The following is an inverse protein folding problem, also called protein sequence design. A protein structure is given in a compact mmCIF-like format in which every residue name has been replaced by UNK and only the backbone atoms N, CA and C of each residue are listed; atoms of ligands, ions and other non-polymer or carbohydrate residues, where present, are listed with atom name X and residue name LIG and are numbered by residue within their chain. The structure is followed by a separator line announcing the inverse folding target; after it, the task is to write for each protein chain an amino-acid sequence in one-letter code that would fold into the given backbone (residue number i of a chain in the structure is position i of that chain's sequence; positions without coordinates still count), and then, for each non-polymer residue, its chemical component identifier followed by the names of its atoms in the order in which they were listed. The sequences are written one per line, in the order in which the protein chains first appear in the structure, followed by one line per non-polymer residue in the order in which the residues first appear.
data_IF_891802564820
#
_entry.id   IF_891802564820
#
_cell.length_a   1.000
_cell.length_b   1.000
_cell.length_c   1.000
_cell.angle_alpha   90.00
_cell.angle_beta   90.00
_cell.angle_gamma   90.00
#
_symmetry.space_group_name_H-M   'P 1'
#
loop_
_entity.id
_entity.type
_entity.pdbx_description
1 polymer ?
#
# COMPACT_ATOMS: atom_id res chain seq x y z
N UNK A 1 66.26 -12.03 -15.19
CA UNK A 1 65.22 -11.37 -15.17
C UNK A 1 63.77 -12.04 -14.88
N UNK A 2 62.91 -11.62 -13.74
CA UNK A 2 61.79 -12.05 -13.62
C UNK A 2 60.99 -10.89 -13.47
N UNK A 3 59.65 -11.38 -14.80
CA UNK A 3 59.10 -11.07 -15.11
C UNK A 3 57.87 -10.73 -14.31
N UNK A 4 57.06 -9.61 -13.34
CA UNK A 4 56.23 -9.82 -12.60
C UNK A 4 55.04 -9.25 -13.49
N UNK A 5 54.04 -10.65 -13.38
CA UNK A 5 52.43 -10.33 -13.63
C UNK A 5 51.83 -9.76 -13.03
N UNK A 6 51.32 -8.49 -13.28
CA UNK A 6 50.10 -7.73 -12.14
C UNK A 6 49.35 -7.71 -12.84
N UNK A 7 48.42 -8.87 -11.85
CA UNK A 7 47.14 -9.72 -12.11
C UNK A 7 46.04 -8.38 -11.86
N UNK A 8 45.22 -7.18 -12.59
CA UNK A 8 43.83 -6.39 -12.53
C UNK A 8 42.99 -7.21 -12.06
N UNK A 9 42.47 -7.43 -10.84
CA UNK A 9 41.21 -7.60 -10.40
C UNK A 9 40.16 -6.54 -10.99
N UNK A 10 39.33 -6.83 -11.86
CA UNK A 10 38.06 -5.47 -12.30
C UNK A 10 37.37 -5.95 -11.27
N UNK A 11 37.53 -5.32 -10.62
CA UNK A 11 35.66 -4.92 -9.41
C UNK A 11 34.85 -4.38 -9.94
N UNK A 12 34.24 -5.16 -10.55
CA UNK A 12 32.33 -4.68 -10.78
C UNK A 12 31.90 -3.95 -9.55
N UNK A 13 31.43 -2.37 -9.86
CA UNK A 13 30.67 -2.10 -8.72
C UNK A 13 29.57 -2.36 -9.68
N UNK A 14 28.35 -2.76 -8.49
CA UNK A 14 26.84 -2.91 -9.43
C UNK A 14 26.21 -1.68 -8.67
N UNK A 15 26.40 -0.72 -9.63
CA UNK A 15 25.64 0.48 -9.23
C UNK A 15 24.54 0.22 -8.77
N UNK A 16 23.54 -0.31 -7.76
CA UNK A 16 22.27 -0.38 -7.83
C UNK A 16 21.80 1.11 -7.93
N UNK A 17 20.88 1.33 -8.50
CA UNK A 17 19.92 2.43 -8.80
C UNK A 17 18.83 2.38 -7.84
N UNK A 18 18.98 3.28 -6.66
CA UNK A 18 18.00 3.78 -6.34
C UNK A 18 16.62 4.20 -7.47
N UNK A 19 15.96 3.10 -6.60
CA UNK A 19 14.23 3.65 -7.95
C UNK A 19 13.45 5.11 -7.48
N UNK A 20 13.88 5.77 -8.62
CA UNK A 20 13.26 7.06 -8.75
C UNK A 20 11.50 7.29 -8.89
N UNK A 21 11.14 8.04 -7.92
CA UNK A 21 9.91 8.55 -8.06
C UNK A 21 9.15 9.66 -8.11
N UNK A 22 7.96 10.15 -8.76
CA UNK A 22 8.16 11.75 -8.72
C UNK A 22 6.36 11.70 -8.47
N UNK A 23 5.50 12.28 -7.32
CA UNK A 23 4.42 12.54 -7.19
C UNK A 23 3.69 13.17 -7.87
N UNK A 24 2.34 12.70 -8.69
CA UNK A 24 1.71 13.15 -9.49
C UNK A 24 0.35 13.85 -8.85
N UNK A 25 0.00 14.87 -9.58
CA UNK A 25 -1.44 15.54 -9.16
C UNK A 25 -2.34 15.10 -9.94
N UNK A 26 -3.54 15.55 -9.50
CA UNK A 26 -4.93 14.91 -10.63
C UNK A 26 -4.86 15.76 -12.05
N UNK A 27 -4.01 17.30 -11.75
CA UNK A 27 -3.91 17.34 -13.26
C UNK A 27 -2.25 16.50 -14.04
N UNK A 28 -2.00 16.18 -13.47
CA UNK A 28 -0.85 15.60 -13.84
C UNK A 28 -0.63 13.78 -14.55
N UNK A 29 -1.65 13.53 -13.96
CA UNK A 29 -2.23 11.62 -13.83
C UNK A 29 -2.52 11.79 -15.86
N UNK A 30 -1.41 10.87 -16.23
CA UNK A 30 -2.22 10.91 -17.88
C UNK A 30 -3.48 10.63 -18.04
N UNK A 31 -4.42 11.31 -18.68
CA UNK A 31 -6.16 11.35 -19.27
C UNK A 31 -6.67 9.65 -19.91
N UNK A 32 -5.20 8.89 -20.21
CA UNK A 32 -5.62 7.62 -20.66
C UNK A 32 -6.01 6.65 -19.38
N UNK A 33 -5.77 7.21 -18.02
CA UNK A 33 -5.30 6.62 -16.88
C UNK A 33 -6.91 6.18 -16.58
N UNK A 34 -7.72 5.59 -15.66
CA UNK A 34 -9.29 5.10 -15.48
C UNK A 34 -8.95 5.02 -14.21
N UNK A 35 -9.89 5.32 -12.67
CA UNK A 35 -9.61 5.04 -11.47
C UNK A 35 -11.41 5.68 -11.33
N UNK A 36 -11.49 5.10 -10.22
CA UNK A 36 -12.82 5.67 -9.27
C UNK A 36 -12.77 6.12 -8.02
N UNK A 37 -13.43 7.29 -7.58
CA UNK A 37 -13.12 7.91 -6.13
C UNK A 37 -12.15 8.94 -6.11
N UNK A 38 -11.84 9.78 -5.64
CA UNK A 38 -11.32 10.82 -5.04
C UNK A 38 -9.65 10.67 -4.89
N UNK A 39 -8.62 11.18 -5.43
CA UNK A 39 -7.43 10.82 -5.68
C UNK A 39 -6.83 10.96 -4.67
N UNK A 40 -5.91 10.06 -3.73
CA UNK A 40 -5.22 10.32 -2.65
C UNK A 40 -4.00 10.28 -2.91
N UNK A 41 -3.10 9.36 -3.30
CA UNK A 41 -1.55 9.30 -3.59
C UNK A 41 -1.85 9.41 -5.34
N UNK A 42 -0.67 9.56 -6.19
CA UNK A 42 -0.06 9.34 -7.08
C UNK A 42 0.88 9.38 -7.25
N UNK A 43 1.72 8.05 -8.06
CA UNK A 43 3.25 8.44 -8.22
C UNK A 43 3.72 7.57 -9.33
N UNK A 44 4.32 8.42 -10.02
CA UNK A 44 5.25 7.65 -10.99
C UNK A 44 6.35 7.14 -10.97
N UNK A 45 7.57 5.96 -11.31
CA UNK A 45 7.90 5.72 -10.83
C UNK A 45 8.41 3.90 -11.92
N UNK A 46 10.54 4.25 -12.32
CA UNK A 46 10.78 3.30 -13.52
C UNK A 46 11.44 2.57 -12.38
N UNK A 47 11.08 1.02 -12.55
CA UNK A 47 11.88 -0.45 -12.06
C UNK A 47 12.43 -0.86 -13.25
N UNK A 48 12.54 -2.50 -13.20
CA UNK A 48 13.11 -2.81 -14.12
C UNK A 48 12.03 -3.73 -15.25
N UNK A 49 10.89 -3.37 -14.73
CA UNK A 49 9.54 -3.62 -15.66
C UNK A 49 9.25 -2.64 -16.42
N UNK A 50 9.76 -1.26 -16.25
CA UNK A 50 9.00 -0.30 -17.21
C UNK A 50 8.69 0.87 -16.25
N UNK A 51 8.14 1.78 -16.60
CA UNK A 51 7.67 2.85 -16.23
C UNK A 51 6.40 2.32 -15.95
N UNK A 52 6.41 2.70 -14.39
CA UNK A 52 5.11 2.50 -13.79
C UNK A 52 3.91 3.74 -13.36
N UNK A 53 3.10 3.91 -12.86
CA UNK A 53 2.34 4.81 -12.20
C UNK A 53 0.99 3.95 -11.37
N UNK A 54 1.24 4.29 -9.76
CA UNK A 54 0.64 3.44 -8.66
C UNK A 54 -0.28 4.54 -8.18
N UNK A 55 -1.62 4.47 -8.48
CA UNK A 55 -2.75 5.51 -8.02
C UNK A 55 -3.59 4.52 -6.48
N UNK A 56 -3.66 5.33 -5.51
CA UNK A 56 -4.82 4.81 -4.44
C UNK A 56 -5.75 6.24 -4.33
N UNK A 57 -7.23 5.75 -3.92
CA UNK A 57 -8.31 6.32 -4.13
C UNK A 57 -9.27 6.02 -3.10
N UNK A 58 -10.36 6.84 -2.45
CA UNK A 58 -11.28 7.08 -1.81
C UNK A 58 -12.94 7.40 -2.27
N UNK A 59 -13.83 6.73 -2.32
CA UNK A 59 -15.18 6.87 -2.57
C UNK A 59 -15.13 8.54 -1.16
N UNK A 60 -14.69 7.92 -0.18
CA UNK A 60 -15.54 8.54 0.78
C UNK A 60 -16.66 7.72 1.45
N UNK A 61 -17.82 8.28 2.51
CA UNK A 61 -19.17 7.55 3.14
C UNK A 61 -20.27 8.26 1.97
N UNK A 62 -20.76 7.22 1.23
CA UNK A 62 -22.36 7.64 0.59
C UNK A 62 -23.44 6.67 1.19
N UNK A 63 -24.64 6.85 0.79
CA UNK A 63 -25.46 5.90 0.92
C UNK A 63 -25.57 4.95 0.44
N UNK A 64 -25.94 3.71 1.24
CA UNK A 64 -25.75 2.31 1.02
C UNK A 64 -26.82 2.15 -0.40
N UNK A 65 -26.59 1.50 -1.20
CA UNK A 65 -27.59 0.99 -2.62
C UNK A 65 -28.31 0.10 -2.47
N UNK A 66 -28.59 -0.51 -1.41
CA UNK A 66 -29.00 -1.81 -0.87
C UNK A 66 -30.04 -0.85 -0.20
N UNK A 67 -31.55 -1.45 -1.00
CA UNK A 67 -32.45 -1.00 -0.21
C UNK A 67 -33.11 -0.57 0.91
N UNK A 68 -32.75 -1.05 2.15
CA UNK A 68 -33.27 -1.45 3.02
C UNK A 68 -33.26 -0.45 4.22
N UNK A 69 -32.46 0.75 4.11
CA UNK A 69 -32.39 1.95 5.05
C UNK A 69 -31.78 2.86 4.77
N UNK A 70 -32.15 4.43 4.52
CA UNK A 70 -31.26 5.38 4.23
C UNK A 70 -30.29 5.57 5.41
N UNK A 71 -30.12 4.98 6.69
CA UNK A 71 -29.50 5.31 7.59
C UNK A 71 -28.03 4.47 6.81
N UNK A 72 -28.12 3.39 6.26
CA UNK A 72 -26.69 2.84 5.45
C UNK A 72 -26.06 3.45 4.63
N UNK A 73 -24.98 3.20 5.21
CA UNK A 73 -23.73 4.10 4.24
C UNK A 73 -22.72 3.05 4.03
N UNK A 74 -22.01 3.24 2.62
CA UNK A 74 -21.13 2.82 2.38
C UNK A 74 -19.89 3.04 1.90
N UNK A 75 -19.21 2.79 2.02
CA UNK A 75 -17.05 3.36 1.43
C UNK A 75 -16.34 2.76 1.00
N UNK A 76 -15.76 2.41 -0.19
CA UNK A 76 -14.90 2.27 -1.15
C UNK A 76 -13.16 2.52 -0.89
N UNK A 77 -12.33 1.88 -0.96
CA UNK A 77 -11.20 2.62 -1.23
C UNK A 77 -10.78 1.50 -2.37
N UNK A 78 -9.70 2.14 -3.20
CA UNK A 78 -8.68 1.14 -4.63
C UNK A 78 -7.54 1.45 -4.67
N UNK A 79 -6.79 0.76 -5.03
CA UNK A 79 -5.19 1.23 -5.63
C UNK A 79 -5.44 0.22 -6.85
N UNK A 80 -4.62 0.88 -7.69
CA UNK A 80 -3.75 0.84 -9.57
C UNK A 80 -2.87 0.70 -9.44
N UNK A 81 -1.95 0.17 -10.43
CA UNK A 81 -1.09 0.02 -11.26
C UNK A 81 -1.31 -0.07 -12.52
N UNK A 82 -0.42 0.65 -13.22
CA UNK A 82 -0.52 1.03 -14.38
C UNK A 82 1.12 0.80 -14.63
N UNK A 83 1.42 0.34 -16.04
CA UNK A 83 2.95 0.08 -17.03
C UNK A 83 2.68 0.56 -18.35
N UNK A 84 3.53 1.26 -18.58
CA UNK A 84 3.59 1.97 -19.91
C UNK A 84 4.02 0.90 -20.79
N UNK A 85 3.29 0.43 -21.56
CA UNK A 85 3.52 -0.56 -22.61
C UNK A 85 3.54 -0.22 -24.24
N UNK A 86 4.17 -0.30 -25.02
CA UNK A 86 3.90 0.54 -26.24
C UNK A 86 3.24 2.01 -26.39
N UNK A 87 3.81 2.63 -25.45
CA UNK A 87 2.77 3.67 -25.58
C UNK A 87 1.66 4.15 -24.69
N UNK A 88 0.95 2.84 -24.27
CA UNK A 88 -0.02 3.10 -23.34
C UNK A 88 -0.12 2.67 -21.87
N UNK A 89 -0.84 2.98 -21.15
CA UNK A 89 -1.00 2.72 -19.96
C UNK A 89 -1.81 1.47 -19.63
N UNK A 90 -1.06 0.39 -19.47
CA UNK A 90 -1.61 -1.31 -18.88
C UNK A 90 -2.01 -1.18 -17.40
N UNK A 91 -3.14 -1.17 -17.09
CA UNK A 91 -3.42 -2.01 -16.18
C UNK A 91 -2.76 -3.34 -15.65
N UNK A 92 -1.80 -3.31 -14.58
CA UNK A 92 -1.51 -4.37 -14.11
C UNK A 92 -2.34 -5.29 -13.31
N UNK A 93 -2.62 -4.09 -12.20
CA UNK A 93 -3.38 -5.14 -11.22
C UNK A 93 -4.43 -3.54 -10.18
N UNK A 94 -5.36 -4.62 -9.68
CA UNK A 94 -6.27 -3.58 -8.91
C UNK A 94 -6.79 -4.17 -7.83
N UNK A 95 -6.39 -3.13 -6.77
CA UNK A 95 -7.17 -3.30 -5.51
C UNK A 95 -8.10 -2.90 -4.88
N UNK A 96 -9.13 -3.53 -3.89
CA UNK A 96 -10.15 -3.06 -3.78
C UNK A 96 -10.73 -3.25 -1.87
N UNK A 97 -11.12 -2.36 -1.26
CA UNK A 97 -11.65 -3.11 -0.04
C UNK A 97 -12.59 -2.19 0.33
N UNK A 98 -13.59 -2.47 1.29
CA UNK A 98 -14.48 -1.85 1.02
C UNK A 98 -15.39 -2.03 2.77
N UNK A 99 -16.09 -1.19 3.26
CA UNK A 99 -17.28 -1.07 4.36
C UNK A 99 -18.98 -1.22 3.48
N UNK A 100 -19.33 -2.12 3.68
CA UNK A 100 -21.07 -1.99 3.22
C UNK A 100 -22.02 -1.79 4.48
N UNK A 101 -23.26 -1.73 3.79
CA UNK A 101 -24.59 -1.46 4.75
C UNK A 101 -24.07 -1.11 6.32
N UNK A 102 -22.87 -0.20 6.33
CA UNK A 102 -22.90 0.39 7.80
C UNK A 102 -24.11 1.01 8.29
N UNK A 103 -24.56 0.90 9.54
CA UNK A 103 -25.87 1.85 10.08
C UNK A 103 -24.95 2.98 11.00
N UNK A 104 -23.85 2.63 11.27
CA UNK A 104 -22.90 3.69 12.31
C UNK A 104 -21.91 4.10 11.55
N UNK A 105 -20.90 4.95 12.33
CA UNK A 105 -19.30 5.18 11.85
C UNK A 105 -18.59 4.54 10.71
N UNK A 106 -18.19 4.93 9.47
CA UNK A 106 -17.26 4.42 8.83
C UNK A 106 -15.85 4.87 9.07
N UNK A 107 -15.06 3.53 8.66
CA UNK A 107 -13.51 3.71 8.43
C UNK A 107 -12.94 3.21 7.25
N UNK A 108 -12.98 3.79 6.30
CA UNK A 108 -12.73 3.19 5.21
C UNK A 108 -11.67 4.13 4.70
N UNK A 109 -10.13 4.69 4.42
CA UNK A 109 -9.10 5.20 4.37
C UNK A 109 -8.07 4.54 4.63
N UNK A 110 -7.17 5.15 3.33
CA UNK A 110 -5.16 4.85 3.71
C UNK A 110 -5.22 5.54 4.41
N UNK A 111 -3.98 5.15 5.02
CA UNK A 111 -3.29 5.92 6.59
C UNK A 111 -2.25 6.83 6.19
N UNK A 112 -2.43 7.95 6.86
CA UNK A 112 -1.93 8.64 6.19
C UNK A 112 -0.20 8.98 6.31
N UNK A 113 0.53 9.28 4.84
CA UNK A 113 2.02 9.36 5.57
C UNK A 113 2.43 8.28 5.15
N UNK A 114 2.13 6.90 4.81
CA UNK A 114 2.31 4.98 5.07
C UNK A 114 1.81 4.49 3.41
N UNK A 115 2.10 5.50 2.65
CA UNK A 115 2.39 4.93 0.67
C UNK A 115 3.67 5.38 0.79
N UNK A 116 4.26 4.01 -0.42
CA UNK A 116 5.83 4.16 -0.20
C UNK A 116 6.10 3.68 -1.09
N UNK A 117 6.96 3.80 -2.63
CA UNK A 117 7.56 2.67 -3.39
C UNK A 117 8.89 2.94 -2.94
N UNK A 118 9.43 1.90 -3.11
CA UNK A 118 10.85 1.11 -1.83
C UNK A 118 11.58 0.16 -3.22
N UNK A 119 12.89 -0.17 -3.32
CA UNK A 119 13.40 -1.16 -3.24
C UNK A 119 14.66 -2.01 -2.43
N UNK A 120 13.70 -2.51 -1.36
CA UNK A 120 14.45 -2.94 -0.33
C UNK A 120 15.33 -4.29 -0.30
N UNK A 121 15.49 -5.27 -0.83
CA UNK A 121 15.96 -6.20 -1.31
C UNK A 121 16.95 -6.37 -2.48
N UNK A 122 16.83 -5.04 -3.33
CA UNK A 122 17.87 -4.40 -4.43
C UNK A 122 17.81 -5.12 -5.43
N UNK A 123 16.64 -5.62 -5.74
CA UNK A 123 16.73 -6.72 -7.06
C UNK A 123 16.15 -5.64 -8.16
N UNK A 124 15.98 -4.25 -8.09
CA UNK A 124 15.73 -3.49 -9.09
C UNK A 124 14.22 -3.59 -9.49
N UNK A 125 13.20 -4.38 -9.09
CA UNK A 125 11.57 -4.07 -8.70
C UNK A 125 11.14 -3.12 -7.53
N UNK A 126 10.21 -2.26 -7.72
CA UNK A 126 9.74 -1.85 -7.06
C UNK A 126 9.00 -2.44 -6.22
N UNK A 127 9.14 -2.68 -4.98
CA UNK A 127 8.22 -2.75 -3.95
C UNK A 127 6.70 -1.40 -3.41
N UNK A 128 5.38 -1.89 -4.25
CA UNK A 128 4.60 -0.80 -3.55
C UNK A 128 3.76 -1.24 -2.17
N UNK A 129 4.10 0.05 -1.50
CA UNK A 129 3.15 0.04 0.13
C UNK A 129 2.16 0.51 0.22
N UNK A 130 1.27 -0.62 1.21
CA UNK A 130 -0.24 0.39 0.78
C UNK A 130 -0.85 0.04 2.50
N UNK A 131 -1.27 1.34 3.30
CA UNK A 131 -1.98 0.62 4.35
C UNK A 131 -2.79 1.30 4.38
N UNK A 132 -4.34 0.15 5.09
CA UNK A 132 -5.52 1.34 5.17
C UNK A 132 -5.70 0.53 6.49
N UNK A 133 -7.33 0.90 6.49
CA UNK A 133 -8.01 0.53 7.84
C UNK A 133 -9.41 0.51 7.03
N UNK A 134 -10.34 -0.30 7.57
CA UNK A 134 -11.35 -0.58 7.65
C UNK A 134 -12.25 -1.00 8.52
N UNK A 135 -13.81 -0.06 9.22
CA UNK A 135 -14.71 -0.44 10.21
C UNK A 135 -15.69 0.42 10.18
N UNK A 136 -16.36 -0.57 10.71
CA UNK A 136 -18.12 -0.25 10.94
C UNK A 136 -18.31 -0.19 12.32
N UNK A 137 -18.74 0.60 13.57
CA UNK A 137 -18.36 0.40 14.60
C UNK A 137 -19.21 1.85 14.95
N UNK A 138 -20.00 1.86 16.02
CA UNK A 138 -20.51 3.51 16.65
C UNK A 138 -19.75 3.22 18.35
N UNK A 139 -18.94 2.52 18.34
CA UNK A 139 -17.93 2.27 19.97
C UNK A 139 -16.82 2.41 19.51
N UNK A 140 -16.11 2.76 21.05
CA UNK A 140 -14.48 2.32 20.87
C UNK A 140 -14.30 0.85 20.83
N UNK A 141 -14.00 0.41 19.66
CA UNK A 141 -13.16 -0.86 19.26
C UNK A 141 -12.57 -0.46 18.40
N UNK A 142 -11.43 -1.68 18.09
CA UNK A 142 -10.44 -1.61 16.94
C UNK A 142 -10.79 -2.12 15.35
N UNK A 143 -10.40 -1.11 14.49
CA UNK A 143 -10.52 -1.56 13.36
C UNK A 143 -9.48 -2.81 12.87
N UNK A 144 -10.21 -3.19 11.71
CA UNK A 144 -9.65 -3.73 10.66
C UNK A 144 -8.37 -2.79 10.15
N UNK A 145 -7.25 -3.69 9.85
CA UNK A 145 -6.26 -2.78 9.48
C UNK A 145 -4.66 -3.73 8.82
N UNK A 146 -4.74 -3.31 7.73
CA UNK A 146 -3.83 -4.02 6.62
C UNK A 146 -2.58 -3.03 5.78
N UNK A 147 -1.55 -4.28 5.90
CA UNK A 147 -0.55 -3.50 5.11
C UNK A 147 -0.50 -4.58 3.96
N UNK A 148 -0.37 -4.11 2.48
CA UNK A 148 -0.52 -4.71 1.52
C UNK A 148 0.47 -4.19 1.11
N UNK A 149 1.64 -5.10 0.42
CA UNK A 149 2.72 -4.84 -0.62
C UNK A 149 2.58 -5.24 -2.30
N UNK A 150 3.02 -5.29 -3.14
CA UNK A 150 3.40 -5.61 -4.40
C UNK A 150 4.40 -5.34 -5.14
N UNK A 151 5.08 -6.35 -5.49
CA UNK A 151 6.24 -5.87 -6.26
C UNK A 151 5.88 -7.40 -7.48
N UNK A 152 5.59 -6.15 -8.63
CA UNK A 152 5.67 -6.32 -10.07
C UNK A 152 4.21 -6.94 -9.45
N UNK A 153 3.15 -7.99 -9.78
CA UNK A 153 1.89 -8.51 -9.78
C UNK A 153 1.98 -9.30 -8.59
N UNK A 154 3.04 -9.34 -7.80
CA UNK A 154 2.81 -10.63 -6.76
C UNK A 154 2.29 -9.68 -5.46
N UNK A 155 1.49 -10.38 -4.58
CA UNK A 155 0.79 -9.75 -3.71
C UNK A 155 1.29 -10.26 -1.99
N UNK A 156 1.61 -9.25 -1.28
CA UNK A 156 1.74 -9.75 -0.17
C UNK A 156 1.18 -9.08 1.12
N UNK A 157 0.36 -9.64 1.90
CA UNK A 157 -0.32 -9.20 2.63
C UNK A 157 -0.21 -9.78 4.13
N UNK A 158 -0.11 -8.59 5.17
CA UNK A 158 -0.45 -8.39 6.70
C UNK A 158 -1.93 -7.83 7.01
N UNK A 159 -2.64 -8.58 7.51
CA UNK A 159 -3.84 -8.23 7.87
C UNK A 159 -4.13 -8.55 9.63
N UNK A 160 -4.84 -7.43 10.02
CA UNK A 160 -5.08 -7.40 11.50
C UNK A 160 -5.88 -6.42 12.08
N UNK A 161 -5.42 -6.06 13.05
CA UNK A 161 -6.51 -5.08 14.10
C UNK A 161 -5.82 -3.37 14.31
N UNK A 162 -6.33 -2.68 14.11
CA UNK A 162 -5.21 -1.57 14.77
C UNK A 162 -5.44 -1.40 16.64
N UNK A 163 -5.09 -0.91 17.35
CA UNK A 163 -5.08 -0.75 18.58
C UNK A 163 -5.68 0.07 19.17
N UNK A 164 -6.57 0.35 20.19
CA UNK A 164 -7.54 0.87 20.75
C UNK A 164 -7.13 1.12 22.21
N UNK A 165 -7.75 1.94 22.89
CA UNK A 165 -7.55 2.13 24.45
C UNK A 165 -8.99 2.59 24.58
N UNK A 166 -9.69 1.29 25.22
CA UNK A 166 -11.13 1.45 25.70
C UNK A 166 -11.19 1.71 27.16
N UNK A 167 -10.42 1.71 27.70
CA UNK A 167 -10.53 2.44 29.66
C UNK A 167 -8.93 2.27 29.62
N UNK A 168 -8.75 3.34 31.04
CA UNK A 168 -7.44 3.14 31.54
C UNK A 168 -6.49 2.51 31.39
N UNK A 169 -7.26 1.11 31.34
CA UNK A 169 -5.71 -0.01 31.37
C UNK A 169 -5.94 -1.59 30.53
N UNK A 170 -7.29 -0.98 29.57
CA UNK A 170 -7.51 -1.68 28.91
C UNK A 170 -7.43 -1.21 27.14
N UNK A 171 -6.81 -2.51 26.56
CA UNK A 171 -7.00 -2.38 25.30
C UNK A 171 -7.45 -2.87 24.20
N UNK A 172 -8.29 -2.62 23.07
CA UNK A 172 -8.93 -3.97 22.20
C UNK A 172 -7.81 -3.72 20.52
N UNK A 173 -7.72 -4.93 20.29
CA UNK A 173 -6.80 -5.38 18.60
C UNK A 173 -5.41 -5.48 19.31
N UNK A 174 -4.53 -5.20 18.05
CA UNK A 174 -2.76 -4.61 17.90
C UNK A 174 -2.60 -6.29 17.22
N UNK A 175 -3.32 -7.32 17.20
CA UNK A 175 -3.12 -8.18 16.55
C UNK A 175 -2.54 -8.72 15.21
N UNK A 176 -1.94 -9.25 14.82
CA UNK A 176 -1.72 -9.32 13.28
C UNK A 176 -1.30 -10.74 12.55
N UNK A 177 -1.26 -10.96 11.40
CA UNK A 177 -1.02 -12.59 10.74
C UNK A 177 -0.60 -11.69 9.49
N UNK A 178 0.72 -12.64 8.74
CA UNK A 178 1.15 -12.76 7.42
C UNK A 178 0.59 -13.98 6.79
N UNK A 179 0.03 -13.33 5.42
CA UNK A 179 0.12 -14.29 4.49
C UNK A 179 0.68 -15.20 4.02
N UNK A 180 0.75 -16.82 3.52
CA UNK A 180 1.86 -17.43 3.04
C UNK A 180 3.05 -16.80 1.90
N UNK A 181 2.48 -16.00 1.31
CA UNK A 181 3.80 -15.34 0.62
C UNK A 181 4.14 -14.39 1.24
N UNK A 182 3.71 -13.49 2.32
CA UNK A 182 4.88 -12.69 3.06
C UNK A 182 5.78 -13.25 3.99
N UNK A 183 4.77 -14.80 4.42
CA UNK A 183 5.59 -14.98 5.44
C UNK A 183 7.15 -15.95 4.55
N UNK A 184 7.36 -15.98 3.64
CA UNK A 184 8.29 -16.21 2.98
C UNK A 184 9.38 -15.85 2.59
N UNK A 185 8.39 -14.50 2.40
CA UNK A 185 9.55 -12.88 1.33
C UNK A 185 10.81 -12.67 2.07
N UNK A 186 11.44 -11.94 1.58
CA UNK A 186 12.97 -10.92 2.32
C UNK A 186 12.45 -11.04 3.66
N UNK A 187 13.44 -11.10 4.32
CA UNK A 187 12.91 -10.41 5.88
C UNK A 187 13.15 -9.30 6.35
N UNK A 188 13.63 -8.40 4.72
CA UNK A 188 13.79 -6.68 4.79
C UNK A 188 12.05 -6.24 4.19
N UNK A 189 10.91 -7.24 3.77
CA UNK A 189 10.24 -6.87 3.74
C UNK A 189 8.92 -7.00 5.16
N UNK A 190 8.97 -8.10 5.70
CA UNK A 190 8.46 -8.22 6.85
C UNK A 190 9.10 -7.12 8.37
N UNK A 191 9.89 -6.99 8.08
CA UNK A 191 10.49 -5.94 8.84
C UNK A 191 10.51 -4.90 8.71
N UNK A 192 10.20 -4.12 7.18
CA UNK A 192 9.82 -2.84 6.90
C UNK A 192 7.86 -2.98 7.30
N UNK A 193 6.90 -4.06 6.77
CA UNK A 193 5.66 -4.01 7.27
C UNK A 193 5.44 -3.74 8.74
N UNK A 194 6.30 -4.86 9.71
CA UNK A 194 6.16 -4.75 10.70
C UNK A 194 6.29 -3.03 11.59
N UNK A 195 7.52 -2.32 11.36
CA UNK A 195 7.44 -1.24 11.33
C UNK A 195 6.64 0.08 10.98
N UNK A 196 5.63 -0.20 9.70
CA UNK A 196 4.42 0.33 9.77
C UNK A 196 3.30 0.00 9.96
N UNK A 197 3.45 -1.28 10.99
CA UNK A 197 2.13 -1.60 11.59
C UNK A 197 2.42 -0.52 12.78
N UNK A 198 3.90 -1.19 13.70
CA UNK A 198 4.25 -0.52 14.68
C UNK A 198 3.62 1.15 15.20
N UNK A 199 4.18 1.81 14.40
CA UNK A 199 4.29 3.00 13.82
C UNK A 199 2.81 4.14 14.03
N UNK A 200 1.63 2.90 13.25
CA UNK A 200 0.46 3.37 13.11
C UNK A 200 -0.42 2.26 13.80
N UNK A 201 -0.04 1.80 15.05
CA UNK A 201 -0.50 0.90 15.58
C UNK A 201 -2.18 1.52 16.60
N UNK A 202 -1.83 2.49 16.77
CA UNK A 202 -2.36 3.25 17.80
C UNK A 202 -3.40 3.47 17.17
N UNK A 203 -5.11 3.75 17.19
CA UNK A 203 -5.60 4.38 16.90
C UNK A 203 -5.64 6.16 17.49
N UNK A 204 -6.14 6.87 15.91
CA UNK A 204 -5.56 8.26 16.52
C UNK A 204 -6.95 8.79 16.38
N UNK A 205 -7.70 9.58 17.90
CA UNK A 205 -9.29 10.11 17.32
C UNK A 205 -8.81 11.71 17.07
N UNK A 206 -9.24 11.93 15.96
CA UNK A 206 -8.79 13.45 15.22
C UNK A 206 -10.27 14.07 15.64
#
# INVERSE_FOLDING_TARGET
MKTLQFLFILVSFSCFAQIKSTQLTKATVPKAIEYKGKLINAVRYTDTFGDNIVITTETGESQSKTELDESYREADLYAYQYLLINEKWVLQWKMQDFVKECPVDIECNFVKNTFAVTDLDKNGKAEVWLMYITGCHGDVSASNMKVIMYEGTAKYAMRGRNKVRVSETDYDGGQYTFDEPFKKAPVTFRKYATNLWQKNLMQKFE
#
